data_IF_976720216355
#
_entry.id   IF_976720216355
#
_cell.length_a   1.000
_cell.length_b   1.000
_cell.length_c   1.000
_cell.angle_alpha   90.00
_cell.angle_beta   90.00
_cell.angle_gamma   90.00
#
_symmetry.space_group_name_H-M   'P 1'
#
loop_
_entity.id
_entity.type
_entity.pdbx_description
1 polymer ?
#
# COMPACT_ATOMS: atom_id res chain seq x y z
N UNK A 1 -36.78 -56.30 -7.58
CA UNK A 1 -34.97 -56.21 -7.53
C UNK A 1 -35.18 -55.42 -8.82
N UNK A 2 -35.55 -53.91 -8.95
CA UNK A 2 -35.05 -53.37 -9.86
C UNK A 2 -33.80 -52.64 -10.02
N UNK A 3 -32.85 -52.61 -10.23
CA UNK A 3 -31.46 -51.64 -10.34
C UNK A 3 -31.62 -51.00 -11.11
N UNK A 4 -31.58 -49.57 -11.01
CA UNK A 4 -31.40 -48.74 -12.47
C UNK A 4 -30.37 -47.99 -12.04
N UNK A 5 -29.75 -48.26 -13.30
CA UNK A 5 -28.33 -48.13 -13.29
C UNK A 5 -28.44 -46.48 -14.19
N UNK A 6 -28.05 -46.25 -13.16
CA UNK A 6 -27.61 -44.24 -13.88
C UNK A 6 -26.48 -44.27 -14.59
N UNK A 7 -26.82 -43.96 -16.12
CA UNK A 7 -25.87 -43.85 -16.56
C UNK A 7 -25.50 -42.03 -16.53
N UNK A 8 -24.28 -41.62 -15.86
CA UNK A 8 -23.38 -40.43 -15.62
C UNK A 8 -23.33 -39.99 -17.28
N UNK A 9 -23.58 -39.02 -17.60
CA UNK A 9 -23.47 -38.56 -19.07
C UNK A 9 -22.85 -37.64 -18.67
N UNK A 10 -21.61 -38.32 -18.82
CA UNK A 10 -19.93 -36.74 -18.85
C UNK A 10 -20.38 -36.31 -20.12
N UNK A 11 -21.46 -34.78 -19.98
CA UNK A 11 -21.06 -33.65 -20.65
C UNK A 11 -19.90 -33.17 -20.93
N UNK A 12 -19.30 -33.15 -22.24
CA UNK A 12 -18.11 -32.72 -22.53
C UNK A 12 -18.36 -31.43 -23.03
N UNK A 13 -18.87 -30.35 -21.72
CA UNK A 13 -18.47 -28.94 -22.25
C UNK A 13 -17.62 -28.50 -23.34
N UNK A 14 -17.82 -28.77 -24.67
CA UNK A 14 -16.93 -27.66 -25.64
C UNK A 14 -17.33 -26.50 -25.12
N UNK A 15 -15.79 -25.95 -24.72
CA UNK A 15 -16.00 -24.26 -24.66
C UNK A 15 -16.23 -23.36 -26.00
N UNK A 16 -17.32 -23.56 -26.35
CA UNK A 16 -17.84 -22.49 -27.48
C UNK A 16 -17.63 -21.00 -27.20
N UNK A 17 -16.39 -20.79 -27.73
CA UNK A 17 -15.91 -18.82 -27.68
C UNK A 17 -17.81 -18.26 -28.25
N UNK A 18 -17.99 -17.78 -27.31
CA UNK A 18 -19.29 -16.82 -27.57
C UNK A 18 -19.00 -15.30 -28.00
N UNK A 19 -19.81 -14.58 -28.40
CA UNK A 19 -18.98 -12.93 -28.44
C UNK A 19 -18.92 -12.11 -26.86
N UNK A 20 -19.51 -12.60 -26.17
CA UNK A 20 -19.43 -11.97 -24.76
C UNK A 20 -18.00 -12.71 -24.11
N UNK A 21 -17.23 -14.13 -24.74
CA UNK A 21 -16.16 -14.48 -24.12
C UNK A 21 -14.91 -13.26 -24.96
N UNK A 22 -15.20 -12.92 -26.22
CA UNK A 22 -14.29 -12.19 -27.00
C UNK A 22 -14.36 -10.43 -26.12
N UNK A 23 -15.16 -10.34 -26.40
CA UNK A 23 -14.97 -9.05 -25.46
C UNK A 23 -14.17 -9.48 -23.50
N UNK A 24 -14.66 -10.17 -23.23
CA UNK A 24 -14.10 -10.26 -21.54
C UNK A 24 -12.40 -10.40 -22.44
N UNK A 25 -12.24 -11.11 -23.11
CA UNK A 25 -10.51 -11.09 -24.04
C UNK A 25 -9.86 -9.50 -23.73
N UNK A 26 -11.07 -8.83 -24.50
CA UNK A 26 -10.49 -7.29 -25.44
C UNK A 26 -10.30 -6.49 -24.38
N UNK A 27 -11.64 -6.85 -22.94
CA UNK A 27 -11.07 -5.75 -21.43
C UNK A 27 -9.98 -6.78 -20.80
N UNK A 28 -9.29 -7.33 -20.41
CA UNK A 28 -8.66 -8.08 -20.11
C UNK A 28 -7.23 -7.72 -21.20
N UNK A 29 -7.11 -8.15 -21.73
CA UNK A 29 -5.81 -7.56 -22.59
C UNK A 29 -5.70 -5.89 -22.56
N UNK A 30 -6.68 -5.18 -22.76
CA UNK A 30 -6.19 -3.56 -22.55
C UNK A 30 -5.87 -3.49 -21.53
N UNK A 31 -6.55 -3.93 -19.94
CA UNK A 31 -6.13 -3.83 -18.92
C UNK A 31 -4.22 -4.29 -18.66
N UNK A 32 -3.80 -5.40 -19.43
CA UNK A 32 -2.86 -6.02 -19.37
C UNK A 32 -1.65 -5.42 -20.64
N UNK A 33 -2.43 -4.89 -21.38
CA UNK A 33 -1.52 -3.79 -22.05
C UNK A 33 -0.90 -2.87 -21.21
N UNK A 34 -1.74 -2.10 -20.39
CA UNK A 34 -1.25 -0.80 -19.17
C UNK A 34 -0.25 -1.69 -18.56
N UNK A 35 -0.68 -2.63 -17.97
CA UNK A 35 0.18 -3.45 -16.67
C UNK A 35 1.14 -3.24 -17.30
N UNK A 36 1.95 -4.23 -18.71
CA UNK A 36 2.64 -4.15 -19.06
C UNK A 36 3.73 -3.25 -19.14
N UNK A 37 2.64 -1.99 -19.93
CA UNK A 37 4.18 -0.84 -20.40
C UNK A 37 4.57 -0.07 -18.88
N UNK A 38 3.24 0.05 -18.21
CA UNK A 38 3.46 1.07 -16.91
C UNK A 38 3.95 0.64 -15.41
N UNK A 39 4.07 -1.28 -16.02
CA UNK A 39 4.60 -1.73 -14.22
C UNK A 39 5.60 -3.24 -14.86
N UNK A 40 5.28 -3.43 -15.77
CA UNK A 40 6.19 -4.33 -15.98
C UNK A 40 7.38 -3.79 -16.78
N UNK A 41 7.10 -2.93 -17.47
CA UNK A 41 8.33 -2.40 -18.26
C UNK A 41 9.31 -1.47 -17.20
N UNK A 42 8.96 -0.90 -16.30
CA UNK A 42 10.00 0.15 -15.37
C UNK A 42 10.18 -0.94 -14.54
N UNK A 43 9.63 -2.30 -14.33
CA UNK A 43 10.34 -3.29 -13.33
C UNK A 43 11.44 -3.74 -13.88
N UNK A 44 11.40 -4.58 -15.13
CA UNK A 44 12.26 -4.76 -16.13
C UNK A 44 13.19 -3.82 -16.03
N UNK A 45 13.29 -2.27 -16.14
CA UNK A 45 14.60 -1.76 -16.67
C UNK A 45 14.68 -1.38 -15.85
N UNK A 46 14.27 -1.18 -14.50
CA UNK A 46 15.08 -0.59 -13.12
C UNK A 46 15.84 -2.12 -12.84
N UNK A 47 15.57 -3.38 -13.07
CA UNK A 47 16.28 -4.15 -12.50
C UNK A 47 17.92 -4.36 -13.35
N UNK A 48 17.30 -4.30 -14.89
CA UNK A 48 18.27 -4.00 -15.94
C UNK A 48 19.23 -2.33 -15.39
N UNK A 49 19.14 -1.90 -15.48
CA UNK A 49 19.70 -0.33 -15.22
C UNK A 49 20.23 -0.64 -13.69
N UNK A 50 19.75 -1.24 -12.88
CA UNK A 50 20.63 -1.69 -11.43
C UNK A 50 22.33 -2.24 -11.23
N UNK A 51 22.14 -2.77 -13.15
CA UNK A 51 23.47 -3.35 -13.17
C UNK A 51 24.16 -2.67 -13.73
N UNK A 52 24.26 -1.23 -13.93
CA UNK A 52 24.74 -0.02 -14.70
C UNK A 52 25.24 0.77 -13.63
N UNK A 53 26.47 1.28 -13.85
CA UNK A 53 26.59 3.10 -13.08
C UNK A 53 26.38 3.93 -14.16
N UNK A 54 25.27 4.77 -13.97
CA UNK A 54 24.69 5.67 -14.63
C UNK A 54 25.67 7.00 -14.83
N UNK A 55 26.77 7.39 -15.51
CA UNK A 55 26.86 9.12 -15.07
C UNK A 55 26.67 9.79 -16.50
N UNK A 56 26.64 11.07 -16.29
CA UNK A 56 26.29 12.25 -17.24
C UNK A 56 26.93 11.89 -18.62
N UNK A 57 28.10 10.80 -19.04
CA UNK A 57 28.74 10.91 -19.99
C UNK A 57 28.92 9.97 -20.20
N UNK A 58 27.97 8.80 -19.87
CA UNK A 58 27.82 7.41 -20.22
C UNK A 58 27.55 6.17 -19.26
N UNK A 59 27.00 4.91 -19.29
CA UNK A 59 26.72 3.97 -18.64
C UNK A 59 28.01 3.30 -18.27
N UNK A 60 27.94 2.51 -17.43
CA UNK A 60 29.32 1.47 -17.38
C UNK A 60 28.45 0.35 -16.80
N UNK A 61 28.89 -0.82 -17.69
CA UNK A 61 28.50 -2.04 -16.81
C UNK A 61 29.15 -2.62 -15.76
N UNK A 62 28.66 -3.01 -14.61
CA UNK A 62 29.19 -2.82 -13.16
C UNK A 62 28.60 -4.15 -12.67
N UNK A 63 28.02 -4.92 -13.16
CA UNK A 63 27.57 -5.84 -12.30
C UNK A 63 26.56 -6.18 -11.29
N UNK A 64 27.08 -6.70 -10.49
CA UNK A 64 26.59 -7.13 -8.89
C UNK A 64 26.93 -5.62 -7.99
N UNK A 65 28.17 -5.19 -8.23
CA UNK A 65 28.80 -3.98 -7.61
C UNK A 65 28.27 -2.65 -6.90
N UNK A 66 27.11 -2.73 -7.65
CA UNK A 66 25.90 -1.50 -6.70
C UNK A 66 25.31 -2.37 -5.67
N UNK A 67 24.97 -3.53 -5.57
CA UNK A 67 24.23 -4.45 -4.47
C UNK A 67 25.17 -4.70 -3.44
N UNK A 68 26.75 -4.80 -3.83
CA UNK A 68 27.63 -4.81 -3.04
C UNK A 68 27.89 -3.73 -1.85
N UNK A 69 28.06 -2.46 -2.84
CA UNK A 69 28.68 -1.23 -2.79
C UNK A 69 26.95 -1.11 -1.39
N UNK A 70 25.94 -1.65 -1.67
CA UNK A 70 24.78 -1.15 -0.69
C UNK A 70 24.69 -1.71 0.39
N UNK A 71 25.18 -3.16 0.25
CA UNK A 71 25.32 -3.78 1.60
C UNK A 71 26.52 -3.58 2.21
N UNK A 72 27.89 -3.69 1.89
CA UNK A 72 29.13 -2.90 2.20
C UNK A 72 29.44 -1.73 2.98
N UNK A 73 28.93 -0.97 2.07
CA UNK A 73 29.69 0.60 2.13
C UNK A 73 28.14 1.53 2.20
N UNK A 74 26.88 0.85 3.01
CA UNK A 74 26.25 2.14 3.32
C UNK A 74 27.24 3.14 4.48
N UNK A 75 28.18 4.00 3.83
CA UNK A 75 28.76 5.13 4.66
C UNK A 75 27.99 5.67 5.91
N UNK A 76 26.77 5.45 5.91
CA UNK A 76 26.18 6.17 7.06
C UNK A 76 25.06 4.93 7.61
N UNK A 77 25.21 4.03 7.31
CA UNK A 77 24.19 2.40 7.49
C UNK A 77 22.57 2.92 7.05
N UNK A 78 22.59 4.04 6.04
CA UNK A 78 21.32 4.43 5.14
C UNK A 78 20.70 3.45 5.10
N UNK A 79 20.86 2.15 4.11
CA UNK A 79 20.24 1.22 3.63
C UNK A 79 19.54 0.56 5.19
N UNK A 80 20.87 -0.41 6.27
CA UNK A 80 20.13 -0.87 7.25
C UNK A 80 19.26 -0.43 8.45
N UNK A 81 19.57 1.18 7.92
CA UNK A 81 18.41 2.01 9.09
C UNK A 81 17.42 1.97 8.50
N UNK A 82 17.14 2.17 7.44
CA UNK A 82 15.87 2.14 6.21
C UNK A 82 14.75 1.10 6.27
N UNK A 83 15.57 -0.35 6.46
CA UNK A 83 15.10 -1.33 6.51
C UNK A 83 14.92 -2.05 7.65
N UNK A 84 15.69 -1.66 8.33
CA UNK A 84 15.03 -1.35 10.22
C UNK A 84 13.64 -0.81 10.12
N UNK A 85 13.71 0.51 9.64
CA UNK A 85 12.51 1.57 9.80
C UNK A 85 11.40 0.74 9.21
N UNK A 86 11.59 0.30 7.93
CA UNK A 86 10.50 -0.47 7.41
C UNK A 86 9.75 -1.59 8.25
N UNK A 87 10.92 -2.50 8.46
CA UNK A 87 10.46 -3.79 9.53
C UNK A 87 9.73 -2.64 10.34
N UNK A 88 10.20 -1.99 11.61
CA UNK A 88 9.45 -1.82 12.47
C UNK A 88 8.06 -1.02 11.67
N UNK A 89 7.92 -0.29 11.19
CA UNK A 89 6.41 0.03 10.38
C UNK A 89 5.24 -0.95 10.20
N UNK A 90 6.49 -1.88 9.31
CA UNK A 90 4.91 -2.95 8.96
C UNK A 90 4.82 -3.83 10.08
N UNK A 91 5.69 -4.11 10.94
CA UNK A 91 4.99 -5.04 12.22
C UNK A 91 4.16 -4.61 13.12
N UNK A 92 4.49 -3.06 13.27
CA UNK A 92 3.31 -2.13 14.09
C UNK A 92 1.98 -1.88 13.35
N UNK A 93 2.17 -1.61 11.84
CA UNK A 93 1.00 -0.88 11.42
C UNK A 93 -0.05 -1.89 10.51
N UNK A 94 0.80 -2.86 9.97
CA UNK A 94 -0.42 -3.91 9.74
C UNK A 94 -0.97 -4.78 10.72
N UNK A 95 -0.33 -4.99 11.40
CA UNK A 95 -1.30 -5.79 12.90
C UNK A 95 -2.46 -5.26 13.13
N UNK A 96 -2.24 -3.71 13.35
CA UNK A 96 -2.47 -2.54 13.82
C UNK A 96 -3.82 -2.26 13.04
N UNK A 97 -3.41 -1.91 12.01
CA UNK A 97 -4.89 -1.71 10.96
C UNK A 97 -5.72 -3.17 10.91
N UNK A 98 -5.26 -4.37 11.15
CA UNK A 98 -6.13 -5.23 11.00
C UNK A 98 -6.88 -5.41 12.39
N UNK A 99 -6.40 -5.27 13.07
CA UNK A 99 -7.18 -5.52 14.41
C UNK A 99 -8.24 -4.09 14.50
N UNK A 100 -7.83 -2.69 14.38
CA UNK A 100 -8.88 -1.49 14.00
C UNK A 100 -9.76 -1.99 12.86
N UNK A 101 -9.06 -2.41 11.80
CA UNK A 101 -10.23 -2.88 10.90
C UNK A 101 -11.39 -3.92 10.99
N UNK A 102 -10.84 -4.55 11.52
CA UNK A 102 -12.27 -5.88 12.44
C UNK A 102 -12.85 -5.70 13.36
N UNK A 103 -12.39 -4.62 14.43
CA UNK A 103 -12.86 -4.22 15.73
C UNK A 103 -14.06 -3.51 15.33
N UNK A 104 -13.82 -2.28 13.94
CA UNK A 104 -15.00 -1.36 13.08
C UNK A 104 -15.74 -2.43 13.00
N UNK A 105 -14.87 -3.23 12.14
CA UNK A 105 -16.57 -4.35 11.35
C UNK A 105 -17.39 -4.95 12.59
N UNK A 106 -16.67 -5.41 13.79
CA UNK A 106 -17.77 -6.02 14.30
C UNK A 106 -18.33 -5.15 15.42
N UNK A 107 -17.92 -4.05 15.77
CA UNK A 107 -18.94 -2.99 16.26
C UNK A 107 -19.92 -2.24 15.43
N UNK A 108 -19.66 -2.55 14.23
CA UNK A 108 -21.12 -1.99 13.37
C UNK A 108 -21.81 -3.25 13.32
N UNK A 109 -21.81 -4.76 13.34
CA UNK A 109 -22.37 -5.59 13.10
C UNK A 109 -23.89 -5.60 13.64
N UNK A 110 -23.95 -5.31 15.47
CA UNK A 110 -25.62 -4.98 15.78
C UNK A 110 -26.06 -4.20 14.47
N UNK A 111 -25.81 -3.12 14.35
CA UNK A 111 -26.86 -2.19 13.95
C UNK A 111 -27.31 -2.31 12.48
N UNK A 112 -28.68 -1.87 12.39
CA UNK A 112 -29.13 -1.56 11.29
C UNK A 112 -28.92 -1.64 9.70
N UNK A 113 -29.01 -2.43 8.99
CA UNK A 113 -28.79 -2.11 7.56
C UNK A 113 -28.57 -1.03 6.85
N UNK A 114 -29.47 -0.08 7.62
CA UNK A 114 -29.14 1.84 6.80
C UNK A 114 -27.64 2.17 7.86
N UNK A 115 -27.98 1.92 9.12
CA UNK A 115 -26.86 2.59 10.29
C UNK A 115 -25.72 2.05 9.31
N UNK A 116 -25.47 0.71 8.88
CA UNK A 116 -24.29 -0.06 8.35
C UNK A 116 -23.49 0.81 7.18
N UNK A 117 -24.59 0.48 6.41
CA UNK A 117 -24.35 1.79 5.38
C UNK A 117 -23.84 3.03 5.29
N UNK A 118 -24.09 3.97 6.13
CA UNK A 118 -23.80 5.34 6.67
C UNK A 118 -22.68 5.14 7.26
N UNK A 119 -21.93 4.17 8.27
CA UNK A 119 -20.91 3.72 8.55
C UNK A 119 -19.68 3.44 7.44
N UNK A 120 -20.31 2.65 6.31
CA UNK A 120 -19.53 2.23 5.83
C UNK A 120 -18.95 3.33 4.76
N UNK A 121 -20.32 4.02 4.25
CA UNK A 121 -20.09 5.63 3.24
C UNK A 121 -18.87 6.39 4.26
N UNK A 122 -19.29 6.52 5.77
CA UNK A 122 -17.82 7.50 6.69
C UNK A 122 -17.01 7.12 6.19
N UNK A 123 -16.47 5.50 5.98
CA UNK A 123 -15.28 4.76 6.25
C UNK A 123 -14.27 5.28 4.50
N UNK A 124 -15.66 5.17 3.47
CA UNK A 124 -14.75 5.18 2.24
C UNK A 124 -14.74 6.77 1.68
N UNK A 125 -15.62 7.77 2.56
CA UNK A 125 -15.46 9.13 2.25
C UNK A 125 -13.36 9.34 1.72
N UNK A 126 -13.20 9.54 2.80
CA UNK A 126 -11.54 9.52 3.56
C UNK A 126 -10.86 8.88 1.53
N UNK A 127 -11.27 7.90 1.42
CA UNK A 127 -10.26 7.28 0.55
C UNK A 127 -10.56 7.74 -1.08
N UNK A 128 -11.97 8.40 -0.92
CA UNK A 128 -12.00 9.04 -2.08
C UNK A 128 -11.48 10.67 -2.63
N UNK A 129 -11.34 10.93 -1.30
CA UNK A 129 -10.39 12.00 -0.95
C UNK A 129 -8.97 12.17 -1.96
N UNK A 130 -8.65 13.73 -2.56
CA UNK A 130 -7.53 13.61 -3.38
C UNK A 130 -6.13 13.60 -2.13
N UNK A 131 -5.45 12.79 -1.99
CA UNK A 131 -4.18 12.79 -1.40
C UNK A 131 -3.60 13.81 -1.35
N UNK A 132 -3.63 14.68 -2.70
CA UNK A 132 -2.80 15.94 -1.73
C UNK A 132 -3.58 17.03 -1.17
N UNK A 133 -5.17 16.52 -0.65
CA UNK A 133 -5.92 17.30 0.03
C UNK A 133 -6.07 16.88 1.61
N UNK A 134 -5.49 15.48 1.42
CA UNK A 134 -5.20 14.90 2.85
C UNK A 134 -4.26 15.06 3.20
N UNK A 135 -3.02 15.35 2.53
CA UNK A 135 -1.56 15.64 3.11
C UNK A 135 -1.76 16.69 3.65
N UNK A 136 -2.19 17.98 2.79
CA UNK A 136 -2.36 19.40 3.62
C UNK A 136 -3.23 19.08 5.03
N UNK A 137 -4.41 18.60 5.27
CA UNK A 137 -4.65 18.47 6.47
C UNK A 137 -3.87 17.45 7.12
N UNK A 138 -3.03 16.98 7.27
CA UNK A 138 -1.81 15.73 7.92
C UNK A 138 -0.50 16.81 8.48
N UNK A 139 -0.40 17.67 7.36
CA UNK A 139 0.59 18.60 7.77
C UNK A 139 -0.09 19.86 8.63
N UNK A 140 -1.04 20.56 8.95
CA UNK A 140 -1.79 21.25 9.74
C UNK A 140 -1.61 20.47 11.33
N UNK A 141 -2.37 18.85 11.00
CA UNK A 141 -2.50 18.43 12.28
C UNK A 141 -1.31 18.06 12.75
N UNK A 142 0.03 17.97 12.01
CA UNK A 142 1.22 17.92 12.50
C UNK A 142 1.98 19.24 12.91
N UNK A 143 2.02 20.38 12.85
CA UNK A 143 2.48 21.65 12.44
C UNK A 143 3.13 21.38 14.03
N UNK A 144 4.20 21.59 13.76
CA UNK A 144 5.52 21.91 14.80
C UNK A 144 5.23 23.14 15.68
N UNK A 145 4.66 24.27 15.26
CA UNK A 145 4.16 24.98 16.41
C UNK A 145 3.54 24.94 17.79
N UNK A 146 3.49 25.65 19.19
CA UNK A 146 2.47 25.24 19.99
C UNK A 146 0.92 25.28 19.31
N UNK A 147 0.56 26.01 18.67
CA UNK A 147 -0.60 26.38 18.06
C UNK A 147 -1.32 25.07 16.96
N UNK A 148 -0.13 24.34 16.80
CA UNK A 148 -0.56 22.93 15.65
C UNK A 148 -1.97 22.34 16.40
N UNK A 149 -2.68 21.21 16.08
CA UNK A 149 -3.60 21.01 16.49
C UNK A 149 -3.56 19.74 17.49
N UNK A 150 -2.53 18.98 17.10
CA UNK A 150 -1.88 17.57 18.27
C UNK A 150 -0.83 18.69 19.33
N UNK A 151 -0.29 19.53 19.05
CA UNK A 151 0.31 20.45 19.97
C UNK A 151 -0.27 20.91 21.04
N UNK A 152 -1.37 21.58 20.98
CA UNK A 152 -2.83 22.50 21.54
C UNK A 152 -3.25 21.09 22.06
N UNK A 153 -3.62 19.87 21.56
CA UNK A 153 -4.29 18.80 22.54
C UNK A 153 -3.14 18.17 23.77
N UNK A 154 -2.18 18.19 23.17
CA UNK A 154 -0.45 17.82 24.22
C UNK A 154 -0.61 19.04 25.73
N UNK A 155 -1.08 20.19 24.93
CA UNK A 155 -0.81 20.96 25.89
C UNK A 155 -1.73 21.58 27.03
N UNK A 156 -2.77 20.52 26.62
CA UNK A 156 -3.93 20.62 27.69
C UNK A 156 -3.88 19.62 28.66
N UNK A 157 -2.55 18.22 28.46
CA UNK A 157 -2.15 18.04 29.28
C UNK A 157 -0.99 18.10 29.93
N UNK A 158 -0.41 19.14 29.46
CA UNK A 158 1.23 20.09 30.21
C UNK A 158 2.47 19.17 29.19
N UNK A 159 1.83 18.58 28.56
CA UNK A 159 3.27 18.00 27.43
C UNK A 159 3.81 19.11 26.67
N UNK A 160 4.88 19.54 26.65
CA UNK A 160 5.13 20.26 25.48
C UNK A 160 5.02 20.23 24.21
N UNK A 161 4.98 21.48 23.26
CA UNK A 161 5.17 21.34 21.55
C UNK A 161 6.42 20.16 21.14
N UNK A 162 5.87 19.62 20.65
CA UNK A 162 6.69 18.44 19.68
C UNK A 162 6.70 18.60 18.18
N UNK A 163 8.36 18.26 18.20
CA UNK A 163 8.12 18.57 16.37
C UNK A 163 8.20 17.19 15.58
N UNK A 164 7.12 16.61 15.39
CA UNK A 164 6.46 15.57 14.66
C UNK A 164 7.18 14.81 13.76
N UNK A 165 7.18 15.94 12.59
CA UNK A 165 7.83 15.02 11.47
C UNK A 165 9.34 15.19 11.22
N UNK A 166 10.06 17.03 11.63
CA UNK A 166 11.04 17.13 11.83
C UNK A 166 11.91 16.27 12.56
N UNK A 167 11.47 15.79 13.46
CA UNK A 167 12.45 14.95 14.40
C UNK A 167 12.35 13.37 14.75
N UNK A 168 13.97 12.70 14.25
CA UNK A 168 13.71 11.35 14.18
C UNK A 168 13.12 10.53 15.67
N UNK A 169 13.14 11.57 16.82
CA UNK A 169 12.07 10.40 17.90
C UNK A 169 10.74 10.57 17.57
N UNK A 170 9.88 11.43 16.91
CA UNK A 170 8.30 11.76 16.83
C UNK A 170 8.24 11.11 15.43
N UNK A 171 9.09 11.08 14.74
CA UNK A 171 8.75 10.86 13.33
C UNK A 171 8.04 9.44 12.69
N UNK A 172 8.94 8.54 13.10
CA UNK A 172 8.56 7.20 13.20
C UNK A 172 6.81 6.59 13.57
N UNK A 173 6.46 7.64 14.79
CA UNK A 173 5.82 7.60 15.43
C UNK A 173 4.19 8.43 14.28
N UNK A 174 4.73 9.60 14.49
CA UNK A 174 3.53 10.47 13.02
C UNK A 174 3.11 9.27 12.33
N UNK A 175 4.30 8.67 11.64
CA UNK A 175 4.33 7.91 10.07
C UNK A 175 2.97 6.50 10.61
N UNK A 176 2.78 5.84 12.28
CA UNK A 176 2.29 4.99 12.16
C UNK A 176 0.63 5.70 12.92
N UNK A 177 0.65 6.90 13.54
CA UNK A 177 -0.86 6.87 13.77
C UNK A 177 -1.01 8.03 12.57
#
# INVERSE_FOLDING_TARGET
>A
MNSTKQKRQKTGRRLRFTNDDLWGYIFIAAAMIIFCVFTLYPVFSAIYTSFFNYKPFGSEFVGLKNYVDTLKYSKFNLFYKAAGNTLIYTVIVVPLSLLLSFAIAVMILPFKKKTQSVFKAMYYLPGIASGVALSVVWLWLYDSSPDGIFNRILGVFGIPAQNWLSSTKTSMLSLII
#
